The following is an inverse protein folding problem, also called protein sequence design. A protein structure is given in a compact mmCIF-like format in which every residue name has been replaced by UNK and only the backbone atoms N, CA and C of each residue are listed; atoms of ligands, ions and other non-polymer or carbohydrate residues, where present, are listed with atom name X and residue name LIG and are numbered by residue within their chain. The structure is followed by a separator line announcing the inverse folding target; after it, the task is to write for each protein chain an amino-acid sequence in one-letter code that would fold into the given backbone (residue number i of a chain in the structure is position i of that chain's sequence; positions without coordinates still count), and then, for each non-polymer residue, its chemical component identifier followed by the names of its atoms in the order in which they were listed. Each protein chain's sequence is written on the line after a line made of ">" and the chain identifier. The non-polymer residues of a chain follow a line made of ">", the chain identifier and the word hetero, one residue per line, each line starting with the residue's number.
data_IF_052514979165
#
_entry.id   IF_052514979165
#
_cell.length_a   1.000
_cell.length_b   1.000
_cell.length_c   1.000
_cell.angle_alpha   90.00
_cell.angle_beta   90.00
_cell.angle_gamma   90.00
#
_symmetry.space_group_name_H-M   'P 1'
#
loop_
_entity.id
_entity.type
_entity.pdbx_description
1 polymer ?
#
# COMPACT_ATOMS: atom_id res chain seq x y z
N UNK A 1 -7.14 -12.78 -5.79
CA UNK A 1 -8.29 -11.69 -5.69
C UNK A 1 -8.70 -12.29 -7.15
N UNK A 2 -10.45 -11.57 -6.90
CA UNK A 2 -10.98 -12.07 -7.73
C UNK A 2 -12.24 -10.64 -7.95
N UNK A 3 -11.80 -9.98 -8.93
CA UNK A 3 -12.72 -8.98 -9.66
C UNK A 3 -14.25 -9.11 -9.52
N UNK A 4 -15.25 -7.79 -8.82
CA UNK A 4 -16.48 -8.35 -9.43
C UNK A 4 -16.77 -8.27 -10.39
N UNK A 5 -15.83 -7.70 -11.65
CA UNK A 5 -16.08 -7.17 -13.14
C UNK A 5 -16.33 -8.77 -13.66
N UNK A 6 -15.71 -9.76 -13.02
CA UNK A 6 -15.90 -11.37 -13.12
C UNK A 6 -17.46 -11.71 -14.00
N UNK A 7 -18.24 -10.59 -12.64
CA UNK A 7 -19.62 -11.51 -12.24
C UNK A 7 -20.76 -10.45 -12.79
N UNK A 8 -19.64 -9.11 -13.05
CA UNK A 8 -20.99 -8.00 -13.39
C UNK A 8 -20.40 -7.13 -14.14
N UNK A 9 -19.91 -7.40 -15.11
CA UNK A 9 -18.71 -6.47 -15.93
C UNK A 9 -19.56 -5.08 -16.66
N UNK A 10 -21.11 -5.10 -17.10
CA UNK A 10 -21.12 -4.52 -17.33
C UNK A 10 -21.88 -2.80 -16.34
N UNK A 11 -21.92 -3.17 -15.08
CA UNK A 11 -22.17 -2.15 -13.84
C UNK A 11 -20.71 -2.22 -13.18
N UNK A 12 -19.77 -2.55 -13.12
CA UNK A 12 -18.40 -2.44 -12.59
C UNK A 12 -17.22 -1.75 -13.53
N UNK A 13 -17.35 -0.56 -12.68
CA UNK A 13 -16.36 -0.06 -12.80
C UNK A 13 -14.86 0.03 -12.25
N UNK A 14 -13.61 -0.26 -12.81
CA UNK A 14 -13.05 -0.82 -12.09
C UNK A 14 -11.98 0.61 -12.06
N UNK A 15 -10.90 0.65 -10.78
CA UNK A 15 -10.18 1.93 -10.98
C UNK A 15 -8.96 1.24 -10.11
N UNK A 16 -8.01 1.29 -10.99
CA UNK A 16 -6.55 1.14 -10.72
C UNK A 16 -5.47 2.40 -10.72
N UNK A 17 -3.98 2.22 -10.48
CA UNK A 17 -3.28 2.94 -10.77
C UNK A 17 -1.99 2.80 -10.57
N UNK A 18 -0.41 3.43 -10.79
CA UNK A 18 1.21 2.56 -11.35
C UNK A 18 1.40 2.69 -9.50
N UNK A 19 1.04 3.76 -8.66
CA UNK A 19 1.47 3.94 -7.23
C UNK A 19 1.85 2.51 -6.36
N UNK A 20 0.76 1.83 -6.31
CA UNK A 20 1.32 0.80 -5.95
C UNK A 20 1.83 -0.53 -6.09
N UNK A 21 1.19 -0.93 -7.48
CA UNK A 21 1.76 -2.47 -8.40
C UNK A 21 2.64 -2.34 -8.83
N UNK A 22 2.85 -0.99 -9.51
CA UNK A 22 4.00 -0.31 -9.99
C UNK A 22 5.86 0.03 -9.40
N UNK A 23 5.16 0.03 -7.97
CA UNK A 23 5.78 1.63 -7.45
C UNK A 23 6.60 2.76 -7.78
N UNK A 24 5.30 3.14 -8.57
CA UNK A 24 5.52 4.49 -9.57
C UNK A 24 4.67 5.91 -8.42
N UNK A 25 4.80 5.49 -7.54
CA UNK A 25 3.44 7.00 -6.46
C UNK A 25 3.54 8.07 -7.11
N UNK A 26 4.85 8.75 -7.16
CA UNK A 26 5.27 9.58 -7.69
C UNK A 26 5.24 10.63 -9.16
N UNK A 27 4.46 8.77 -10.11
CA UNK A 27 4.56 9.38 -11.18
C UNK A 27 2.71 10.05 -11.48
N UNK A 28 1.84 10.27 -10.41
CA UNK A 28 0.29 10.25 -10.16
C UNK A 28 -0.41 10.15 -11.49
N UNK A 29 -0.25 8.54 -11.75
CA UNK A 29 -1.41 8.47 -12.90
C UNK A 29 -2.47 7.29 -12.05
N UNK A 30 -3.38 7.53 -11.97
CA UNK A 30 -4.37 6.07 -11.96
C UNK A 30 -5.30 6.10 -13.42
N UNK A 31 -6.02 4.64 -13.35
CA UNK A 31 -6.67 4.83 -14.36
C UNK A 31 -7.96 4.39 -13.91
N UNK A 32 -8.96 4.19 -15.04
CA UNK A 32 -10.32 4.13 -14.46
C UNK A 32 -10.70 3.09 -15.78
N UNK A 33 -11.44 1.97 -15.55
CA UNK A 33 -11.85 1.46 -16.80
C UNK A 33 -13.40 1.42 -16.60
N UNK A 34 -14.17 1.68 -17.63
CA UNK A 34 -15.70 2.23 -17.50
C UNK A 34 -16.22 1.32 -18.31
N UNK A 35 -17.69 0.41 -18.48
CA UNK A 35 -18.05 -0.30 -19.28
C UNK A 35 -18.85 0.62 -19.95
N UNK A 36 -19.01 0.64 -21.11
CA UNK A 36 -19.99 1.12 -22.61
C UNK A 36 -21.30 1.08 -21.62
N UNK A 37 -22.21 0.45 -21.02
CA UNK A 37 -23.38 0.69 -20.50
C UNK A 37 -23.38 1.79 -19.36
N UNK A 38 -22.64 2.21 -18.87
CA UNK A 38 -22.20 3.56 -17.96
C UNK A 38 -21.77 4.64 -19.12
N UNK A 39 -21.64 4.94 -20.38
CA UNK A 39 -21.35 5.83 -21.16
C UNK A 39 -21.49 7.07 -20.22
N UNK A 40 -22.71 7.66 -19.85
CA UNK A 40 -23.27 9.06 -19.41
C UNK A 40 -22.54 8.89 -17.71
N UNK A 41 -22.10 8.20 -17.21
CA UNK A 41 -21.34 8.52 -15.96
C UNK A 41 -19.57 8.69 -16.52
N UNK A 42 -19.36 8.38 -17.41
CA UNK A 42 -18.11 7.97 -17.88
C UNK A 42 -18.23 9.61 -19.09
N UNK A 43 -19.18 10.48 -19.54
CA UNK A 43 -19.13 11.68 -20.04
C UNK A 43 -19.14 12.29 -18.82
N UNK A 44 -19.53 12.44 -17.91
CA UNK A 44 -19.68 12.90 -16.28
C UNK A 44 -18.12 13.11 -15.93
N UNK A 45 -17.74 12.03 -15.67
CA UNK A 45 -16.76 11.95 -15.14
C UNK A 45 -14.91 12.94 -16.14
N UNK A 46 -15.31 12.50 -17.44
CA UNK A 46 -14.34 13.48 -17.92
C UNK A 46 -14.68 15.04 -18.21
N UNK A 47 -16.35 15.10 -18.16
CA UNK A 47 -16.51 16.82 -17.86
C UNK A 47 -16.01 17.14 -16.73
N UNK A 48 -16.31 16.84 -15.35
CA UNK A 48 -15.68 17.11 -13.99
C UNK A 48 -14.16 17.05 -13.55
N UNK A 49 -13.72 16.25 -14.78
CA UNK A 49 -11.96 15.72 -14.64
C UNK A 49 -11.60 17.29 -15.15
N UNK A 50 -11.91 17.60 -16.67
CA UNK A 50 -11.38 18.35 -17.47
C UNK A 50 -11.65 20.13 -16.23
N UNK A 51 -12.71 20.13 -15.93
CA UNK A 51 -12.48 21.48 -15.14
C UNK A 51 -12.02 21.29 -13.82
N UNK A 52 -11.11 20.22 -13.40
CA UNK A 52 -11.07 20.24 -11.35
C UNK A 52 -9.30 19.77 -11.72
N UNK A 53 -9.09 19.20 -12.76
CA UNK A 53 -7.09 18.92 -13.19
C UNK A 53 -6.88 18.46 -13.97
N UNK A 54 -7.77 19.09 -15.13
CA UNK A 54 -7.33 19.19 -16.73
C UNK A 54 -6.79 17.25 -17.02
N UNK A 55 -5.66 17.09 -16.80
CA UNK A 55 -5.06 15.78 -17.48
C UNK A 55 -4.05 15.76 -16.75
N UNK A 56 -3.59 14.27 -16.47
CA UNK A 56 -2.33 13.56 -16.15
C UNK A 56 -1.26 14.08 -17.10
N UNK A 57 0.35 14.63 -16.90
CA UNK A 57 1.56 14.83 -17.73
C UNK A 57 1.41 13.80 -18.98
N UNK A 58 1.45 13.99 -20.62
CA UNK A 58 1.48 13.09 -21.10
C UNK A 58 2.89 12.51 -21.48
N UNK A 59 4.43 12.26 -20.98
CA UNK A 59 4.86 12.24 -20.51
C UNK A 59 4.50 10.79 -19.79
N UNK A 60 3.99 10.71 -18.64
CA UNK A 60 3.88 9.37 -17.78
C UNK A 60 2.43 8.91 -18.52
N UNK A 61 1.88 9.44 -19.15
CA UNK A 61 0.40 8.49 -19.90
C UNK A 61 1.23 7.46 -21.12
N UNK A 62 2.12 7.91 -21.49
CA UNK A 62 2.71 7.35 -22.96
C UNK A 62 3.62 6.06 -22.01
N UNK A 63 3.91 6.36 -20.78
CA UNK A 63 5.11 5.24 -20.21
C UNK A 63 3.79 4.07 -19.34
N UNK A 64 2.73 4.64 -18.97
CA UNK A 64 1.83 4.04 -18.50
C UNK A 64 1.35 2.94 -19.55
N UNK A 65 1.08 2.95 -20.81
CA UNK A 65 1.07 2.35 -22.07
C UNK A 65 2.30 0.84 -21.79
N UNK A 66 3.12 1.07 -21.66
CA UNK A 66 4.40 0.54 -21.43
C UNK A 66 4.14 -0.66 -20.12
N UNK A 67 3.51 0.21 -18.99
CA UNK A 67 3.59 -0.76 -18.00
C UNK A 67 2.25 -1.51 -17.75
N UNK A 68 1.10 -0.94 -18.76
CA UNK A 68 0.27 -2.43 -18.32
C UNK A 68 0.30 -3.19 -19.68
N UNK A 69 1.34 -3.14 -20.47
CA UNK A 69 1.45 -3.94 -21.25
C UNK A 69 2.18 -5.46 -20.68
N UNK A 70 1.61 -6.68 -21.10
CA UNK A 70 2.35 -8.23 -20.96
C UNK A 70 3.36 -8.11 -21.09
N UNK A 71 4.17 -7.82 -20.26
CA UNK A 71 5.87 -8.25 -20.79
C UNK A 71 6.83 -8.63 -20.13
N UNK A 72 7.47 -10.02 -20.37
CA UNK A 72 8.65 -10.77 -19.70
C UNK A 72 8.98 -9.71 -18.66
N UNK A 73 9.43 -8.91 -18.52
CA UNK A 73 10.58 -7.66 -17.74
C UNK A 73 9.45 -7.05 -16.78
N UNK A 74 8.43 -6.76 -17.15
CA UNK A 74 7.25 -6.48 -16.14
C UNK A 74 6.92 -7.68 -15.48
N UNK A 75 6.44 -8.68 -15.37
CA UNK A 75 6.32 -9.74 -14.66
C UNK A 75 7.66 -10.13 -13.92
N UNK A 76 8.75 -9.99 -14.71
CA UNK A 76 10.00 -10.12 -13.55
C UNK A 76 9.92 -9.61 -12.35
N UNK A 77 9.81 -8.33 -12.79
CA UNK A 77 9.59 -6.58 -11.85
C UNK A 77 8.52 -7.13 -10.52
N UNK A 78 7.68 -7.69 -11.23
CA UNK A 78 6.65 -8.21 -10.08
C UNK A 78 6.83 -9.53 -8.83
N UNK A 79 6.60 -10.39 -10.05
CA UNK A 79 8.00 -11.29 -8.89
C UNK A 79 8.36 -10.68 -7.77
N UNK A 80 9.64 -10.30 -8.36
CA UNK A 80 10.67 -9.90 -7.62
C UNK A 80 9.95 -8.75 -6.22
N UNK A 81 9.35 -8.17 -6.65
CA UNK A 81 8.52 -6.90 -5.79
C UNK A 81 7.66 -7.37 -5.19
N UNK A 82 7.09 -8.66 -5.03
CA UNK A 82 5.91 -8.63 -4.41
C UNK A 82 7.18 -9.83 -3.25
N UNK A 83 7.77 -10.62 -3.96
CA UNK A 83 8.94 -11.34 -2.85
C UNK A 83 9.71 -10.30 -2.19
N UNK A 84 10.16 -9.83 -2.27
CA UNK A 84 10.74 -8.67 -1.07
C UNK A 84 9.90 -8.14 -0.03
N UNK A 85 8.64 -7.68 -0.56
CA UNK A 85 7.47 -7.05 0.14
C UNK A 85 6.85 -8.38 0.93
N UNK A 86 6.54 -9.26 0.65
CA UNK A 86 6.82 -10.77 1.74
C UNK A 86 7.41 -10.61 2.79
N UNK A 87 8.91 -10.62 2.41
CA UNK A 87 10.25 -11.43 3.12
C UNK A 87 10.14 -10.37 4.46
N UNK A 88 9.91 -9.25 3.42
CA UNK A 88 10.44 -7.43 5.31
C UNK A 88 8.75 -7.57 5.63
N UNK A 89 7.80 -7.54 5.28
CA UNK A 89 6.39 -8.00 6.29
C UNK A 89 6.89 -8.94 6.80
N UNK A 90 6.95 -10.00 6.71
CA UNK A 90 7.11 -11.37 7.18
C UNK A 90 8.10 -10.70 8.59
N UNK A 91 9.08 -10.46 8.19
CA UNK A 91 10.21 -9.97 9.54
C UNK A 91 9.24 -9.01 10.40
N UNK A 92 8.93 -7.77 9.54
CA UNK A 92 7.98 -6.67 10.51
C UNK A 92 6.91 -7.61 11.36
N UNK A 93 6.32 -8.24 10.82
CA UNK A 93 5.43 -8.71 11.63
C UNK A 93 5.98 -10.05 12.44
N UNK A 94 6.75 -10.40 12.40
CA UNK A 94 7.46 -11.28 13.71
C UNK A 94 7.93 -10.59 14.67
N UNK A 95 8.87 -9.34 14.59
CA UNK A 95 9.71 -8.26 15.56
C UNK A 95 8.10 -7.70 16.21
N UNK A 96 7.22 -7.24 15.52
CA UNK A 96 6.03 -6.60 16.12
C UNK A 96 5.24 -7.49 17.00
N UNK A 97 5.57 -8.69 16.93
CA UNK A 97 4.65 -9.98 17.46
C UNK A 97 6.06 -10.71 19.37
N UNK A 98 6.83 -10.65 18.59
CA UNK A 98 7.88 -10.67 19.48
C UNK A 98 7.78 -9.27 20.56
N UNK A 99 7.69 -8.47 20.44
CA UNK A 99 7.24 -7.17 21.08
C UNK A 99 6.50 -6.73 22.05
N UNK A 100 4.99 -8.29 22.20
CA UNK A 100 4.17 -8.03 22.42
C UNK A 100 2.83 -6.84 21.83
N UNK A 101 3.47 -7.00 20.60
CA UNK A 101 2.43 -5.99 19.80
C UNK A 101 0.88 -6.66 18.91
N UNK A 102 -0.42 -6.37 19.21
CA UNK A 102 -0.67 -7.00 18.41
C UNK A 102 -0.98 -6.68 17.32
N UNK A 103 -1.43 -7.86 16.35
CA UNK A 103 -1.67 -7.39 14.96
C UNK A 103 -2.17 -8.85 13.77
N UNK A 104 -2.79 -8.40 13.06
CA UNK A 104 -2.90 -9.49 11.83
C UNK A 104 -1.61 -9.32 10.76
N UNK A 105 -1.21 -10.78 10.38
CA UNK A 105 -0.36 -10.94 9.75
C UNK A 105 -1.13 -9.95 7.96
N UNK A 106 0.01 -9.62 7.31
CA UNK A 106 -0.67 -9.31 6.15
C UNK A 106 -0.89 -10.28 5.27
N UNK A 107 -1.86 -10.26 4.20
CA UNK A 107 -1.94 -11.29 2.98
C UNK A 107 -1.86 -10.62 2.01
N UNK A 108 -1.14 -9.30 1.92
CA UNK A 108 -0.52 -8.83 0.81
C UNK A 108 -0.35 -7.10 0.66
N UNK A 109 0.23 -6.38 -0.19
CA UNK A 109 0.31 -5.05 -0.22
C UNK A 109 1.85 -4.93 0.68
N UNK A 110 1.39 -3.60 1.46
CA UNK A 110 3.11 -3.19 2.08
C UNK A 110 2.45 -2.53 3.60
N UNK A 111 1.60 -2.63 4.15
CA UNK A 111 1.09 -2.25 5.43
C UNK A 111 0.74 -3.22 6.50
N UNK A 112 1.00 -2.87 7.55
CA UNK A 112 0.86 -3.48 8.93
C UNK A 112 -0.47 -2.40 9.90
N UNK A 113 -0.80 -2.64 10.73
CA UNK A 113 -2.04 -2.13 11.60
C UNK A 113 -1.50 -2.55 13.18
N UNK A 114 -0.87 -2.26 13.26
CA UNK A 114 -0.31 -2.75 14.93
C UNK A 114 -1.52 -2.24 16.12
N UNK A 115 -1.41 -2.66 16.64
CA UNK A 115 -2.61 -2.40 18.44
C UNK A 115 -1.19 -2.58 19.04
N UNK A 116 -0.73 -1.63 19.57
CA UNK A 116 0.16 -0.96 20.91
C UNK A 116 -0.80 -1.30 22.16
N UNK A 117 -2.16 -1.73 22.43
CA UNK A 117 -2.31 -1.46 23.30
C UNK A 117 -2.42 -2.33 24.61
N UNK A 118 -1.18 -3.06 24.63
CA UNK A 118 -0.59 -3.92 25.76
C UNK A 118 0.44 -3.39 26.00
N UNK A 119 0.92 -1.76 25.53
CA UNK A 119 1.63 -0.91 26.04
C UNK A 119 0.75 0.47 27.14
N UNK A 120 0.03 -0.03 26.90
CA UNK A 120 -0.75 1.26 27.38
C UNK A 120 -0.90 2.37 28.45
N UNK A 121 -0.53 1.43 29.85
CA UNK A 121 0.14 1.68 30.74
C UNK A 121 1.49 2.06 30.90
N UNK A 122 2.26 2.09 30.31
CA UNK A 122 3.38 2.85 30.02
C UNK A 122 3.26 4.13 29.22
N UNK A 123 2.20 4.31 28.25
CA UNK A 123 2.27 5.04 27.08
C UNK A 123 1.20 6.39 28.06
N UNK A 124 0.48 5.81 28.68
CA UNK A 124 -0.35 6.75 29.85
C UNK A 124 0.62 7.36 31.32
N UNK A 125 1.58 6.78 31.30
CA UNK A 125 3.04 6.92 32.89
C UNK A 125 3.43 7.82 31.98
N UNK A 126 4.14 8.31 30.55
CA UNK A 126 4.06 9.16 30.00
C UNK A 126 3.29 10.36 29.24
N UNK A 127 2.41 10.46 29.57
CA UNK A 127 1.11 11.29 29.11
C UNK A 127 0.69 11.31 28.07
N UNK A 128 0.96 10.19 27.38
CA UNK A 128 0.04 9.27 26.27
C UNK A 128 -0.93 9.25 26.31
N UNK A 129 -2.05 9.55 25.16
CA UNK A 129 -3.46 9.36 26.09
C UNK A 129 -4.26 8.91 24.23
N UNK A 130 -3.70 9.45 23.22
CA UNK A 130 -4.86 9.18 22.07
C UNK A 130 -3.41 8.41 20.70
N UNK A 131 -4.43 7.82 19.90
CA UNK A 131 -3.06 7.30 18.82
C UNK A 131 -2.37 8.43 17.63
N UNK A 132 -2.49 9.56 18.25
CA UNK A 132 -2.62 10.99 17.29
C UNK A 132 -0.96 11.19 18.41
N UNK A 133 -1.00 11.50 19.64
CA UNK A 133 0.17 11.83 20.70
C UNK A 133 0.82 10.49 20.64
N UNK A 134 0.65 9.42 20.58
CA UNK A 134 1.55 7.97 20.25
C UNK A 134 2.67 8.11 18.92
N UNK A 135 1.80 8.47 17.90
CA UNK A 135 2.81 8.68 16.48
C UNK A 135 3.79 9.48 16.49
N UNK A 136 3.23 11.25 17.29
CA UNK A 136 4.40 11.74 17.49
C UNK A 136 5.45 11.65 18.09
N UNK A 137 5.10 11.27 19.53
CA UNK A 137 5.98 10.73 20.43
C UNK A 137 6.66 9.67 19.92
N UNK A 138 6.64 8.58 19.24
CA UNK A 138 6.99 7.99 18.51
C UNK A 138 8.58 8.40 17.40
N UNK A 139 8.17 9.47 16.88
CA UNK A 139 8.69 10.02 15.57
C UNK A 139 9.45 10.49 16.16
N UNK A 140 9.55 11.51 17.45
CA UNK A 140 10.10 12.61 18.16
C UNK A 140 11.17 11.44 18.82
N UNK A 141 11.07 10.42 18.95
CA UNK A 141 12.08 9.57 19.95
C UNK A 141 12.83 8.93 19.44
N UNK A 142 12.28 8.18 18.17
CA UNK A 142 12.91 6.95 17.53
C UNK A 142 12.84 7.25 15.88
N UNK A 143 12.47 8.64 15.11
CA UNK A 143 12.51 8.96 13.62
C UNK A 143 11.53 8.13 13.25
N UNK A 144 10.86 7.26 14.03
CA UNK A 144 9.76 6.39 12.93
C UNK A 144 8.50 6.52 12.74
N UNK A 145 7.97 7.24 11.74
CA UNK A 145 6.66 7.80 11.19
C UNK A 145 5.74 6.81 11.32
N UNK A 146 5.03 6.89 11.92
CA UNK A 146 3.52 5.74 12.14
C UNK A 146 2.40 6.92 11.54
N UNK A 147 1.16 6.61 10.58
CA UNK A 147 0.02 7.08 10.87
C UNK A 147 -1.05 6.52 12.00
N UNK A 148 -1.34 7.51 12.90
CA UNK A 148 -2.94 6.96 14.04
C UNK A 148 -3.95 6.37 13.28
N UNK A 149 -4.10 5.95 14.33
CA UNK A 149 -5.67 4.63 13.39
C UNK A 149 -6.62 5.66 13.52
N UNK A 150 -6.71 6.85 14.74
CA UNK A 150 -7.83 7.29 14.54
C UNK A 150 -8.11 7.94 13.14
N UNK A 151 -7.17 8.54 11.92
CA UNK A 151 -7.00 9.03 10.98
C UNK A 151 -7.46 7.92 9.32
N UNK A 152 -7.65 6.67 10.18
CA UNK A 152 -8.51 5.72 9.42
C UNK A 152 -9.86 5.42 10.57
N UNK A 153 -10.58 5.95 11.08
CA UNK A 153 -11.67 5.88 11.65
C UNK A 153 -11.90 5.32 13.05
N UNK A 154 -10.72 4.75 13.63
CA UNK A 154 -10.58 4.37 14.88
C UNK A 154 -10.58 5.12 15.83
N UNK A 155 -11.48 4.63 17.54
CA UNK A 155 -11.26 5.82 18.12
C UNK A 155 -9.95 6.48 19.25
N UNK A 156 -9.95 7.78 18.96
CA UNK A 156 -8.28 8.20 19.21
C UNK A 156 -7.40 7.70 20.47
N UNK A 157 -8.30 6.84 21.05
CA UNK A 157 -7.81 6.56 22.45
C UNK A 157 -7.39 4.85 22.38
N UNK A 158 -7.36 4.50 21.21
CA UNK A 158 -7.02 3.04 21.16
C UNK A 158 -5.60 3.60 20.98
N UNK A 159 -4.58 3.00 20.71
CA UNK A 159 -3.50 3.14 20.62
C UNK A 159 -3.08 1.84 19.43
N UNK A 160 -3.52 2.75 17.98
CA UNK A 160 -3.38 1.44 17.25
C UNK A 160 -2.93 3.00 16.01
N UNK A 161 -2.00 2.08 14.67
CA UNK A 161 -1.34 2.70 13.92
C UNK A 161 -1.27 2.13 12.33
N UNK A 162 -1.06 2.72 11.26
CA UNK A 162 -0.66 1.67 10.16
C UNK A 162 0.74 2.19 9.95
N UNK A 163 1.47 1.35 9.67
CA UNK A 163 3.11 1.07 9.49
C UNK A 163 3.25 0.56 7.97
N UNK A 164 4.15 1.20 7.06
CA UNK A 164 4.22 1.24 5.95
C UNK A 164 5.35 0.62 5.63
N UNK A 165 5.98 -0.80 5.42
CA UNK A 165 7.83 -0.95 5.38
C UNK A 165 8.21 -0.92 4.22
N UNK A 166 7.78 0.24 3.51
CA UNK A 166 8.38 0.49 1.99
C UNK A 166 9.72 1.32 2.56
N UNK A 167 10.53 1.79 3.67
CA UNK A 167 11.67 2.73 3.78
C UNK A 167 13.40 1.70 3.39
N UNK A 168 13.12 1.41 2.34
CA UNK A 168 14.24 0.60 1.87
C UNK A 168 15.12 0.63 0.60
N UNK A 169 16.30 0.57 0.08
CA UNK A 169 16.88 0.79 -0.91
C UNK A 169 16.54 -0.49 -1.74
N UNK A 170 15.31 -0.01 -2.85
CA UNK A 170 14.60 -0.73 -3.45
C UNK A 170 15.51 -1.48 -4.37
N UNK A 171 16.48 -0.45 -5.11
CA UNK A 171 17.41 -0.93 -6.09
C UNK A 171 18.24 -2.09 -5.49
N UNK A 172 18.76 -1.93 -4.48
CA UNK A 172 19.67 -3.12 -3.80
C UNK A 172 18.47 -4.34 -3.49
N UNK A 173 17.69 -4.24 -2.75
CA UNK A 173 16.58 -5.22 -2.44
C UNK A 173 16.24 -6.24 -4.10
N UNK A 174 16.25 -5.46 -5.19
CA UNK A 174 16.03 -5.91 -6.38
C UNK A 174 16.73 -6.96 -7.12
N UNK A 175 18.36 -5.97 -7.00
CA UNK A 175 19.92 -7.06 -7.19
C UNK A 175 19.68 -8.06 -6.44
N UNK A 176 19.88 -8.08 -4.92
CA UNK A 176 19.47 -9.62 -3.86
C UNK A 176 18.18 -10.81 -4.51
N UNK A 177 17.25 -10.28 -4.57
CA UNK A 177 16.41 -11.28 -4.79
C UNK A 177 16.70 -11.31 -6.49
N UNK A 178 16.88 -11.21 -7.43
CA UNK A 178 17.24 -11.84 -8.43
C UNK A 178 18.86 -12.95 -8.39
N UNK A 179 19.94 -12.50 -7.54
CA UNK A 179 20.79 -13.05 -7.51
C UNK A 179 20.67 -14.68 -6.38
N UNK A 180 19.47 -14.33 -5.42
CA UNK A 180 18.97 -15.38 -4.88
C UNK A 180 18.24 -16.51 -5.67
N UNK A 181 18.83 -17.74 -5.66
CA UNK A 181 17.85 -18.79 -6.21
C UNK A 181 16.97 -19.37 -5.20
N UNK A 182 17.15 -19.21 -4.55
CA UNK A 182 16.07 -20.14 -2.73
C UNK A 182 15.33 -19.05 -1.83
N UNK A 183 14.19 -18.86 -2.37
CA UNK A 183 13.12 -19.16 -1.33
C UNK A 183 11.56 -19.58 -2.70
N UNK A 184 11.67 -20.94 -2.37
CA UNK A 184 10.11 -21.46 -2.92
C UNK A 184 8.88 -20.78 -2.15
N UNK A 185 8.44 -19.80 -2.69
CA UNK A 185 6.98 -19.06 -2.38
C UNK A 185 5.77 -20.38 -2.65
N UNK A 186 6.05 -21.70 -3.42
CA UNK A 186 4.87 -22.27 -3.86
C UNK A 186 4.70 -23.63 -2.54
N UNK A 187 5.71 -23.35 -1.50
CA UNK A 187 5.14 -23.72 -0.35
C UNK A 187 4.35 -22.82 0.57
N UNK A 188 3.13 -22.41 0.85
CA UNK A 188 2.74 -21.84 2.39
C UNK A 188 1.00 -21.67 1.25
#
# INVERSE_FOLDING_TARGET
>A
HVSVSKYYPEGTIITSGLSKWCGAGGWRLGTMIIPDELDKVKQAIINVSSETFSCVSSPIQYASVVAYQDKKYINDYLFHSRRILKVIGDYCYEELKNADIKLHKQDGGFYLFPDFSNHSSNLHSKGVRTSSQFCEQLLMDTGVALLPGSAFGRPENEFTARLAYVNFDGAKALNLSKKSKSIDLSAS
#
